data_IF_668471828895
#
_entry.id   IF_668471828895
#
_cell.length_a   1.000
_cell.length_b   1.000
_cell.length_c   1.000
_cell.angle_alpha   90.00
_cell.angle_beta   90.00
_cell.angle_gamma   90.00
#
_symmetry.space_group_name_H-M   'P 1'
#
loop_
_entity.id
_entity.type
_entity.pdbx_description
1 polymer ?
#
# COMPACT_ATOMS: atom_id res chain seq x y z
N UNK A 1 17.53 -15.74 2.57
CA UNK A 1 18.21 -14.31 1.02
C UNK A 1 16.94 -15.00 0.01
N UNK A 2 17.06 -16.38 -0.76
CA UNK A 2 16.21 -17.10 -1.63
C UNK A 2 14.70 -17.53 -1.44
N UNK A 3 14.45 -17.21 0.10
CA UNK A 3 12.85 -17.31 0.11
C UNK A 3 12.28 -15.85 0.89
N UNK A 4 13.08 -14.93 0.96
CA UNK A 4 12.89 -13.16 1.24
C UNK A 4 12.31 -12.27 0.11
N UNK A 5 11.26 -12.52 -0.23
CA UNK A 5 10.43 -11.58 -1.67
C UNK A 5 10.74 -10.38 -1.23
N UNK A 6 11.09 -9.93 -0.28
CA UNK A 6 11.10 -8.31 0.76
C UNK A 6 12.26 -7.64 -0.10
N UNK A 7 13.43 -8.59 -0.53
CA UNK A 7 14.40 -8.21 -0.92
C UNK A 7 14.43 -7.65 -2.16
N UNK A 8 13.51 -7.89 -3.13
CA UNK A 8 13.85 -8.07 -4.81
C UNK A 8 13.54 -6.16 -5.24
N UNK A 9 14.64 -5.45 -4.48
CA UNK A 9 15.00 -3.79 -4.60
C UNK A 9 15.88 -3.59 -6.31
N UNK A 10 15.57 -2.74 -7.11
CA UNK A 10 16.74 -2.82 -8.37
C UNK A 10 16.81 -1.15 -8.16
N UNK A 11 17.79 -0.27 -8.82
CA UNK A 11 17.76 0.54 -9.03
C UNK A 11 17.31 0.92 -10.24
N UNK A 12 16.59 2.33 -10.71
CA UNK A 12 15.82 2.90 -11.74
C UNK A 12 16.92 3.14 -12.47
N UNK A 13 16.60 2.98 -13.93
CA UNK A 13 17.75 3.82 -14.45
C UNK A 13 17.12 4.94 -15.84
N UNK A 14 15.85 5.61 -15.01
CA UNK A 14 15.25 6.43 -16.03
C UNK A 14 16.32 7.39 -16.82
N UNK A 15 17.10 8.01 -16.32
CA UNK A 15 17.76 9.34 -16.97
C UNK A 15 18.76 8.18 -18.44
N UNK A 16 19.00 7.02 -18.22
CA UNK A 16 19.82 6.21 -19.46
C UNK A 16 18.60 5.60 -20.14
N UNK A 17 17.84 5.22 -20.05
CA UNK A 17 16.32 4.91 -20.32
C UNK A 17 15.82 5.90 -21.48
N UNK A 18 15.59 7.25 -20.74
CA UNK A 18 15.40 8.28 -21.85
C UNK A 18 16.50 8.69 -22.60
N UNK A 19 17.40 8.88 -22.65
CA UNK A 19 18.41 8.90 -23.41
C UNK A 19 18.91 8.05 -24.61
N UNK A 20 18.60 6.65 -24.14
CA UNK A 20 18.34 5.27 -25.05
C UNK A 20 17.30 6.03 -25.95
N UNK A 21 16.22 6.48 -25.50
CA UNK A 21 14.86 6.27 -26.16
C UNK A 21 15.15 7.55 -27.34
N UNK A 22 16.02 8.86 -26.77
CA UNK A 22 16.04 10.42 -27.29
C UNK A 22 16.94 9.62 -28.60
N UNK A 23 18.27 8.94 -28.57
CA UNK A 23 18.96 8.18 -29.27
C UNK A 23 18.33 7.46 -30.59
N UNK A 24 17.22 6.43 -30.07
CA UNK A 24 16.49 6.08 -31.23
C UNK A 24 15.66 6.85 -31.88
N UNK A 25 14.99 8.13 -31.37
CA UNK A 25 14.28 8.78 -31.85
C UNK A 25 15.03 9.67 -33.02
N UNK A 26 15.90 10.16 -32.82
CA UNK A 26 17.04 10.69 -33.63
C UNK A 26 17.46 9.43 -34.86
N UNK A 27 17.98 8.40 -34.56
CA UNK A 27 17.80 7.52 -35.82
C UNK A 27 16.61 7.26 -36.85
N UNK A 28 15.44 7.33 -36.00
CA UNK A 28 13.72 7.48 -36.66
C UNK A 28 14.06 8.68 -37.50
N UNK A 29 14.04 9.86 -37.08
CA UNK A 29 13.88 10.86 -37.74
C UNK A 29 14.79 11.08 -39.02
N UNK A 30 16.13 11.34 -38.73
CA UNK A 30 17.17 11.12 -39.82
C UNK A 30 16.74 10.26 -41.04
N UNK A 31 16.64 8.98 -40.48
CA UNK A 31 15.92 7.95 -41.26
C UNK A 31 14.57 8.00 -42.38
N UNK A 32 13.46 9.09 -41.63
CA UNK A 32 11.92 9.15 -41.95
C UNK A 32 12.54 10.42 -42.82
N UNK A 33 13.89 11.62 -42.76
CA UNK A 33 13.64 12.74 -43.83
C UNK A 33 14.49 11.94 -44.94
N UNK A 34 15.20 11.26 -44.68
CA UNK A 34 16.06 10.66 -46.20
C UNK A 34 15.29 9.33 -46.72
N UNK A 35 14.42 9.05 -46.11
CA UNK A 35 13.12 8.89 -46.99
C UNK A 35 12.59 9.96 -47.82
N UNK A 36 11.55 10.85 -47.01
CA UNK A 36 11.03 11.90 -47.85
C UNK A 36 11.97 12.30 -48.59
N UNK A 37 12.95 12.53 -48.74
CA UNK A 37 14.19 13.16 -49.78
C UNK A 37 14.13 12.37 -51.16
N UNK A 38 14.27 10.84 -50.66
CA UNK A 38 14.42 9.56 -51.86
C UNK A 38 13.19 9.56 -52.60
N UNK A 39 11.99 9.44 -51.63
CA UNK A 39 10.74 9.56 -52.22
C UNK A 39 10.03 10.83 -53.69
N UNK A 40 10.96 11.97 -53.28
CA UNK A 40 10.75 13.19 -54.20
C UNK A 40 11.53 12.52 -55.53
N UNK A 41 13.11 12.03 -55.48
CA UNK A 41 13.38 11.66 -56.56
C UNK A 41 13.73 10.00 -57.29
N UNK A 42 13.28 8.94 -56.67
CA UNK A 42 13.26 7.87 -57.28
C UNK A 42 11.72 7.23 -57.74
N UNK A 43 12.26 7.15 -59.11
CA UNK A 43 11.31 6.74 -60.15
C UNK A 43 11.20 5.12 -59.92
N UNK A 44 11.69 4.60 -59.26
CA UNK A 44 12.41 3.21 -59.53
C UNK A 44 11.84 2.47 -57.65
N UNK A 45 11.64 2.94 -57.28
CA UNK A 45 11.06 2.93 -55.54
C UNK A 45 12.11 1.08 -54.73
N UNK A 46 13.06 1.42 -55.39
CA UNK A 46 13.88 0.22 -54.56
C UNK A 46 15.01 1.16 -53.51
N UNK A 47 15.11 2.67 -53.96
CA UNK A 47 16.31 3.36 -52.51
C UNK A 47 14.84 3.81 -51.45
N UNK A 48 13.82 3.91 -51.77
CA UNK A 48 12.80 3.84 -50.74
C UNK A 48 12.36 2.45 -49.55
N UNK A 49 12.64 1.48 -50.93
CA UNK A 49 12.66 -0.08 -50.30
C UNK A 49 13.54 -0.37 -48.75
N UNK A 50 14.55 -0.39 -49.42
CA UNK A 50 16.07 0.11 -48.33
C UNK A 50 15.64 0.89 -47.57
N UNK A 51 14.87 2.21 -47.08
CA UNK A 51 15.46 2.89 -46.48
C UNK A 51 13.94 2.19 -45.18
N UNK A 52 13.05 1.57 -45.71
CA UNK A 52 12.15 1.08 -45.25
C UNK A 52 12.31 0.04 -44.03
N UNK A 53 13.19 -0.67 -44.93
CA UNK A 53 13.94 -2.16 -44.48
C UNK A 53 14.79 -1.63 -43.10
N UNK A 54 15.32 -0.62 -43.44
CA UNK A 54 16.25 -0.16 -42.18
C UNK A 54 15.60 0.78 -40.64
N UNK A 55 14.61 0.78 -41.29
CA UNK A 55 13.35 1.85 -40.14
C UNK A 55 12.57 0.76 -39.60
N UNK A 56 12.52 -0.30 -40.38
CA UNK A 56 11.47 -1.24 -39.32
C UNK A 56 11.95 -1.85 -38.35
N UNK A 57 13.21 -1.97 -38.26
CA UNK A 57 13.93 -2.59 -36.77
C UNK A 57 14.14 -1.90 -35.83
N UNK A 58 14.57 -0.22 -36.16
CA UNK A 58 14.48 0.83 -34.90
C UNK A 58 13.36 1.40 -34.51
N UNK A 59 12.28 1.49 -35.84
CA UNK A 59 10.84 1.96 -34.99
C UNK A 59 10.20 1.14 -33.85
N UNK A 60 10.50 -0.66 -34.28
CA UNK A 60 10.04 -1.59 -33.31
C UNK A 60 11.06 -1.39 -31.74
N UNK A 61 12.45 -1.32 -32.18
CA UNK A 61 12.70 -1.19 -30.69
C UNK A 61 11.91 -0.04 -30.25
N UNK A 62 11.93 1.00 -30.58
CA UNK A 62 11.96 2.27 -29.98
C UNK A 62 10.37 1.91 -29.08
N UNK A 63 9.66 1.45 -30.02
CA UNK A 63 8.21 0.95 -29.76
C UNK A 63 8.07 0.38 -28.52
N UNK A 64 8.82 -1.20 -28.39
CA UNK A 64 9.30 -1.93 -27.36
C UNK A 64 9.60 -1.14 -26.20
N UNK A 65 10.85 -0.53 -26.07
CA UNK A 65 11.07 0.10 -25.16
C UNK A 65 10.49 0.99 -24.28
N UNK A 66 9.81 1.77 -25.16
CA UNK A 66 8.52 2.60 -24.79
C UNK A 66 7.05 1.79 -23.59
N UNK A 67 7.02 0.98 -24.72
CA UNK A 67 6.00 0.27 -23.68
C UNK A 67 6.96 -0.46 -22.52
N UNK A 68 8.18 -1.24 -22.42
CA UNK A 68 8.38 -1.35 -21.38
C UNK A 68 9.30 -0.77 -20.48
N UNK A 69 9.63 0.41 -20.75
CA UNK A 69 9.85 1.72 -19.85
C UNK A 69 8.19 2.32 -19.24
N UNK A 70 7.29 1.94 -20.02
CA UNK A 70 5.91 2.63 -19.27
C UNK A 70 5.75 1.42 -17.70
N UNK A 71 5.48 0.24 -18.19
CA UNK A 71 5.25 -0.82 -17.61
C UNK A 71 6.29 -0.85 -16.19
N UNK A 72 7.58 -0.53 -16.58
CA UNK A 72 8.78 0.00 -15.26
C UNK A 72 8.35 1.01 -14.77
N UNK A 73 7.46 2.00 -14.98
CA UNK A 73 7.12 3.55 -14.52
C UNK A 73 5.87 2.96 -13.55
N UNK A 74 4.70 1.71 -13.61
CA UNK A 74 4.10 1.48 -12.79
C UNK A 74 4.51 0.59 -11.60
N UNK A 75 5.70 0.10 -11.53
CA UNK A 75 6.03 -0.25 -10.28
C UNK A 75 6.67 0.28 -9.05
N UNK A 76 6.36 -0.37 -7.87
CA UNK A 76 6.56 0.62 -6.48
C UNK A 76 7.34 1.10 -6.47
N UNK A 77 7.50 2.09 -6.02
CA UNK A 77 8.85 2.92 -4.93
C UNK A 77 8.77 2.15 -3.76
N UNK A 78 10.01 1.27 -3.49
CA UNK A 78 10.33 0.08 -2.33
C UNK A 78 10.32 1.52 -1.27
N UNK A 79 10.01 0.52 0.27
CA UNK A 79 9.99 1.25 1.34
C UNK A 79 11.56 1.49 1.98
N UNK A 80 11.48 2.73 2.22
CA UNK A 80 12.87 3.53 3.02
C UNK A 80 13.53 2.63 4.21
N UNK A 81 12.30 2.18 4.48
CA UNK A 81 12.97 0.98 5.98
C UNK A 81 13.77 -0.08 5.38
N UNK A 82 12.95 -0.95 4.40
CA UNK A 82 12.96 -1.87 3.66
C UNK A 82 15.09 -1.57 2.98
N UNK A 83 14.72 -0.77 2.15
CA UNK A 83 15.94 -0.11 1.72
C UNK A 83 17.30 0.27 2.31
N UNK A 84 16.84 0.83 3.64
CA UNK A 84 18.01 0.50 4.91
C UNK A 84 18.07 -1.13 5.12
N UNK A 85 17.43 -1.68 5.46
CA UNK A 85 17.57 -2.77 5.62
C UNK A 85 18.59 -3.22 4.99
N UNK A 86 18.09 -4.07 3.33
CA UNK A 86 18.90 -4.09 2.28
C UNK A 86 20.38 -3.50 2.14
N UNK A 87 20.41 -2.46 2.28
CA UNK A 87 21.41 -1.32 2.26
C UNK A 87 22.57 -2.00 3.62
N UNK A 88 22.34 -1.83 4.86
CA UNK A 88 22.95 -2.60 6.20
C UNK A 88 23.41 -3.91 5.95
N UNK A 89 22.37 -5.18 5.01
CA UNK A 89 22.75 -6.46 5.00
C UNK A 89 23.96 -6.32 3.93
N UNK A 90 24.10 -5.73 2.84
CA UNK A 90 25.04 -5.40 1.57
C UNK A 90 26.69 -5.25 2.49
N UNK A 91 25.90 -4.27 3.15
CA UNK A 91 27.50 -3.70 4.05
C UNK A 91 27.91 -5.16 5.18
N UNK A 92 27.07 -6.17 5.74
CA UNK A 92 27.41 -6.78 6.76
C UNK A 92 28.14 -7.70 5.94
N UNK A 93 29.04 -7.87 6.79
CA UNK A 93 30.36 -8.94 6.47
C UNK A 93 29.53 -10.60 6.47
N UNK A 94 28.47 -10.84 7.16
CA UNK A 94 27.76 -11.89 7.76
C UNK A 94 26.78 -12.44 6.80
N UNK A 95 25.84 -11.30 6.12
CA UNK A 95 25.14 -11.09 5.30
C UNK A 95 25.42 -11.01 3.50
N UNK A 96 25.81 -10.08 3.78
CA UNK A 96 26.44 -9.47 1.97
C UNK A 96 27.74 -9.37 1.75
N UNK A 97 28.42 -10.39 2.44
CA UNK A 97 29.97 -10.31 2.09
C UNK A 97 30.64 -9.14 1.78
N UNK A 98 30.56 -8.26 2.65
CA UNK A 98 30.66 -6.73 2.55
C UNK A 98 30.73 -6.21 0.85
N UNK A 99 29.61 -6.39 0.30
CA UNK A 99 29.55 -6.36 -1.21
C UNK A 99 30.09 -4.73 -1.08
N UNK A 100 29.57 -4.23 -0.10
CA UNK A 100 29.75 -2.56 -0.79
C UNK A 100 31.31 -1.78 0.16
N UNK A 101 31.32 -2.69 0.88
CA UNK A 101 32.94 -2.87 1.57
C UNK A 101 34.48 -2.91 1.14
N UNK A 102 34.14 -3.21 -0.26
CA UNK A 102 35.61 -3.15 -1.69
C UNK A 102 35.60 -1.95 -2.35
N UNK A 103 36.55 -1.37 -1.39
CA UNK A 103 36.58 -0.16 -1.92
C UNK A 103 36.91 0.02 -3.53
N UNK A 104 36.50 0.31 -4.87
CA UNK A 104 36.89 0.82 -5.98
C UNK A 104 35.73 0.33 -6.76
N UNK A 105 35.06 -0.16 -6.36
CA UNK A 105 33.76 -0.65 -7.16
C UNK A 105 32.89 0.20 -7.62
N UNK A 106 32.29 0.65 -8.39
CA UNK A 106 30.94 1.76 -8.89
C UNK A 106 30.02 1.89 -8.67
N UNK A 107 29.55 -0.09 -7.89
CA UNK A 107 28.29 -0.46 -7.21
C UNK A 107 28.41 0.32 -5.93
N UNK A 108 29.13 0.58 -5.03
CA UNK A 108 28.67 1.53 -3.51
C UNK A 108 28.20 2.92 -3.84
N UNK A 109 28.01 3.53 -5.52
CA UNK A 109 27.57 4.32 -5.71
C UNK A 109 26.26 4.05 -5.97
N UNK A 110 26.03 2.94 -6.20
CA UNK A 110 24.08 2.53 -6.91
C UNK A 110 23.67 2.44 -6.13
N UNK A 111 24.27 2.52 -4.38
CA UNK A 111 23.17 1.97 -3.39
C UNK A 111 23.58 3.52 -2.05
N UNK A 112 24.65 4.08 -2.18
CA UNK A 112 24.81 5.07 -1.72
C UNK A 112 23.90 6.16 -1.45
N UNK A 113 23.05 6.53 -2.86
CA UNK A 113 21.65 7.30 -2.17
C UNK A 113 20.50 6.53 -1.19
N UNK A 114 20.46 7.60 -0.35
CA UNK A 114 18.85 7.25 0.47
C UNK A 114 17.46 7.60 0.14
N UNK A 115 17.30 8.10 -0.89
CA UNK A 115 16.62 8.84 -1.96
C UNK A 115 15.66 7.31 -2.47
N UNK A 116 14.66 6.84 -1.99
CA UNK A 116 14.10 5.88 -2.16
C UNK A 116 13.62 5.75 -3.44
N UNK A 117 13.06 7.05 -4.21
CA UNK A 117 12.46 6.85 -5.63
C UNK A 117 13.76 6.60 -7.16
N UNK A 118 14.81 6.99 -6.50
CA UNK A 118 16.08 5.97 -7.14
C UNK A 118 15.98 4.47 -7.70
N UNK A 119 14.97 3.53 -6.83
CA UNK A 119 15.18 2.36 -6.85
C UNK A 119 13.37 1.71 -7.01
N UNK A 120 13.32 0.43 -7.38
CA UNK A 120 11.92 0.05 -7.82
C UNK A 120 11.62 -1.32 -7.06
N UNK A 121 10.75 -1.66 -6.50
CA UNK A 121 10.17 -2.43 -5.70
C UNK A 121 9.32 -4.06 -6.51
N UNK A 122 10.22 -5.00 -7.15
CA UNK A 122 9.37 -6.40 -7.94
C UNK A 122 7.94 -6.34 -7.14
N UNK A 123 7.96 -6.29 -5.46
CA UNK A 123 7.43 -7.11 -5.22
C UNK A 123 6.13 -6.10 -4.68
N UNK A 124 4.79 -5.67 -4.67
CA UNK A 124 4.10 -4.86 -3.75
C UNK A 124 4.10 -5.00 -2.58
N UNK A 125 4.80 -4.03 -2.03
CA UNK A 125 4.99 -3.85 -0.31
C UNK A 125 4.19 -4.11 0.22
N UNK A 126 3.99 -5.22 0.86
CA UNK A 126 2.43 -5.42 1.77
C UNK A 126 2.17 -3.91 2.74
N UNK A 127 1.11 -3.44 2.24
CA UNK A 127 0.73 -2.28 2.78
C UNK A 127 1.12 -2.07 4.36
N UNK A 128 2.64 -1.23 4.88
CA UNK A 128 2.63 -1.09 6.16
C UNK A 128 1.33 0.09 6.42
N UNK A 129 0.25 -0.54 6.71
CA UNK A 129 -0.49 -0.04 7.97
C UNK A 129 -1.01 1.36 7.47
N UNK A 130 -1.96 1.42 6.79
CA UNK A 130 -3.03 2.79 6.53
C UNK A 130 -2.75 3.60 7.97
N UNK A 131 -3.13 4.71 8.22
CA UNK A 131 -3.48 5.33 9.24
C UNK A 131 -4.33 4.38 9.95
N UNK A 132 -5.21 4.40 9.39
CA UNK A 132 -6.56 3.06 10.15
C UNK A 132 -5.46 1.56 10.54
N UNK A 133 -5.11 0.58 9.99
CA UNK A 133 -4.42 -0.21 11.09
C UNK A 133 -3.24 0.12 11.78
N UNK A 134 -2.93 1.63 11.48
CA UNK A 134 -2.11 1.86 13.22
C UNK A 134 -3.10 2.47 14.51
N UNK A 135 -4.26 2.95 13.66
CA UNK A 135 -5.09 3.48 14.66
C UNK A 135 -5.96 1.94 15.11
N UNK A 136 -6.09 0.81 14.16
CA UNK A 136 -6.18 -0.37 14.96
C UNK A 136 -5.48 -1.08 16.17
N UNK A 137 -4.36 -1.21 15.07
CA UNK A 137 -3.31 -1.68 16.45
C UNK A 137 -3.28 -0.46 17.73
N UNK A 138 -3.19 0.58 17.52
CA UNK A 138 -3.11 1.61 19.17
C UNK A 138 -4.72 0.79 19.63
N UNK A 139 -6.03 1.01 19.31
CA UNK A 139 -7.26 0.37 19.68
C UNK A 139 -6.91 -0.68 20.34
N UNK A 140 -6.41 -1.28 19.56
CA UNK A 140 -6.80 -2.94 20.09
C UNK A 140 -5.48 -3.26 20.76
N UNK A 141 -4.51 -2.87 20.92
CA UNK A 141 -3.67 -2.65 22.10
C UNK A 141 -4.34 -2.52 22.95
N UNK A 142 -4.47 -1.06 23.21
CA UNK A 142 -5.18 -0.56 24.40
C UNK A 142 -6.39 -1.09 25.33
N UNK A 143 -7.33 -1.43 23.97
CA UNK A 143 -7.94 -2.54 24.65
C UNK A 143 -7.76 -3.67 25.45
N UNK A 144 -7.13 -4.69 24.53
CA UNK A 144 -6.36 -5.42 25.11
C UNK A 144 -5.95 -5.95 26.51
N UNK A 145 -4.66 -4.12 26.65
CA UNK A 145 -4.39 -4.22 27.60
C UNK A 145 -5.40 -3.67 29.09
N UNK A 146 -6.50 -3.22 28.76
CA UNK A 146 -7.26 -3.13 29.46
C UNK A 146 -8.33 -3.89 29.93
N UNK A 147 -8.72 -4.63 28.94
CA UNK A 147 -9.49 -5.77 29.35
C UNK A 147 -8.81 -7.09 29.39
N UNK A 148 -7.63 -7.48 29.04
CA UNK A 148 -6.74 -9.00 29.51
C UNK A 148 -5.68 -8.20 30.46
N UNK A 149 -5.72 -7.02 30.98
CA UNK A 149 -4.82 -6.75 31.93
C UNK A 149 -4.18 -7.99 32.89
N UNK A 150 -2.81 -8.37 33.32
CA UNK A 150 -1.83 -8.80 33.93
C UNK A 150 -1.77 -10.06 33.51
N UNK A 151 -2.40 -11.27 32.85
CA UNK A 151 -2.74 -12.89 32.88
C UNK A 151 -1.77 -12.82 31.95
N UNK A 152 -0.91 -12.26 30.94
CA UNK A 152 -0.79 -12.61 29.68
C UNK A 152 0.81 -12.17 29.87
N UNK A 153 1.62 -11.97 30.37
CA UNK A 153 3.26 -11.62 30.63
C UNK A 153 3.86 -12.11 28.82
N UNK A 154 3.41 -12.40 28.10
CA UNK A 154 3.71 -13.13 26.74
C UNK A 154 4.02 -12.65 25.54
N UNK A 155 3.58 -11.66 25.54
CA UNK A 155 4.13 -11.03 23.80
C UNK A 155 4.82 -9.62 24.17
N UNK A 156 5.58 -9.74 25.13
CA UNK A 156 7.72 -9.53 24.75
C UNK A 156 8.30 -10.50 24.29
N UNK A 157 7.92 -10.64 22.75
CA UNK A 157 8.78 -11.15 21.86
C UNK A 157 9.28 -9.56 21.03
N UNK A 158 10.38 -8.94 21.85
CA UNK A 158 10.55 -8.07 21.02
C UNK A 158 12.16 -8.82 20.55
N UNK A 159 12.22 -9.18 19.43
CA UNK A 159 12.90 -10.07 18.76
C UNK A 159 14.22 -8.77 18.40
N UNK A 160 14.93 -8.13 19.67
CA UNK A 160 15.99 -7.93 19.01
C UNK A 160 17.09 -7.73 18.27
N UNK A 161 16.57 -9.16 17.70
CA UNK A 161 17.89 -9.07 16.50
C UNK A 161 17.26 -9.51 15.28
N UNK A 162 15.89 -9.45 15.13
CA UNK A 162 15.16 -9.74 13.55
C UNK A 162 14.18 -8.16 13.16
N UNK A 163 14.12 -7.35 13.63
CA UNK A 163 13.64 -6.08 13.42
C UNK A 163 12.50 -6.38 12.52
N UNK A 164 11.72 -7.50 12.71
CA UNK A 164 11.01 -7.98 11.17
C UNK A 164 9.76 -8.40 12.45
N UNK A 165 8.14 -8.29 12.58
CA UNK A 165 7.66 -8.48 12.85
C UNK A 165 6.58 -9.15 11.89
N UNK A 166 7.21 -10.61 11.56
CA UNK A 166 6.30 -11.44 10.36
C UNK A 166 4.95 -11.79 11.10
N UNK A 167 4.08 -11.47 11.79
CA UNK A 167 2.32 -11.86 11.75
C UNK A 167 2.27 -12.64 10.03
N UNK A 168 1.64 -13.48 10.65
CA UNK A 168 0.86 -14.07 9.13
C UNK A 168 -0.51 -13.41 9.57
N UNK A 169 -0.89 -12.88 7.96
CA UNK A 169 -1.17 -11.65 7.84
C UNK A 169 -2.78 -12.04 7.60
N UNK A 170 -2.91 -13.47 7.19
CA UNK A 170 -4.47 -14.43 7.25
C UNK A 170 -4.67 -14.56 8.86
N UNK A 171 -4.32 -14.57 9.83
CA UNK A 171 -4.66 -14.49 10.89
C UNK A 171 -5.14 -13.87 11.93
N UNK A 172 -4.08 -12.57 11.95
CA UNK A 172 -4.70 -11.64 12.19
C UNK A 172 -5.47 -10.69 10.94
N UNK A 173 -5.88 -10.58 10.50
CA UNK A 173 -6.82 -10.46 9.49
C UNK A 173 -7.95 -11.12 9.85
N UNK A 174 -8.18 -12.28 10.18
CA UNK A 174 -9.12 -12.76 10.72
C UNK A 174 -9.86 -13.11 11.98
N UNK A 175 -8.33 -12.47 12.75
CA UNK A 175 -9.19 -12.23 14.60
C UNK A 175 -9.37 -10.58 14.35
N UNK A 176 -8.91 -9.78 13.86
CA UNK A 176 -9.53 -8.49 13.69
C UNK A 176 -11.09 -8.28 13.57
N UNK A 177 -11.04 -9.19 12.06
CA UNK A 177 -13.10 -9.11 11.61
C UNK A 177 -13.84 -9.96 12.90
N UNK A 178 -12.90 -10.76 13.44
CA UNK A 178 -13.36 -11.39 14.73
C UNK A 178 -14.29 -10.46 15.26
N UNK A 179 -13.05 -9.51 16.24
CA UNK A 179 -13.21 -9.02 17.64
C UNK A 179 -13.96 -7.57 16.33
N UNK A 180 -14.11 -7.14 15.37
CA UNK A 180 -15.05 -5.91 14.76
C UNK A 180 -16.13 -6.68 15.19
N UNK A 181 -16.92 -7.57 14.66
CA UNK A 181 -18.13 -8.44 14.92
C UNK A 181 -18.75 -8.81 16.21
N UNK A 182 -17.77 -8.95 17.15
CA UNK A 182 -18.13 -9.08 18.45
C UNK A 182 -18.31 -7.61 18.82
N UNK A 183 -17.40 -6.34 18.75
CA UNK A 183 -17.35 -5.29 19.20
C UNK A 183 -19.04 -4.65 18.57
N UNK A 184 -18.93 -4.82 17.27
CA UNK A 184 -20.06 -3.87 16.74
C UNK A 184 -21.55 -4.96 17.07
N UNK A 185 -21.76 -6.15 17.09
CA UNK A 185 -22.73 -6.73 18.10
C UNK A 185 -23.16 -6.68 19.35
N UNK A 186 -21.86 -5.89 20.37
CA UNK A 186 -22.01 -5.73 22.01
C UNK A 186 -21.93 -4.21 22.16
N UNK A 187 -22.39 -3.57 21.40
CA UNK A 187 -22.30 -1.98 21.36
C UNK A 187 -23.88 -1.39 21.20
N UNK A 188 -24.83 -2.36 20.11
CA UNK A 188 -25.92 -1.86 20.47
C UNK A 188 -26.22 -2.29 21.86
N UNK A 189 -25.90 -3.76 22.09
CA UNK A 189 -26.76 -3.79 23.58
C UNK A 189 -26.18 -3.50 24.44
N UNK A 190 -24.64 -2.66 24.55
CA UNK A 190 -24.32 -2.12 25.51
C UNK A 190 -25.36 -0.40 25.78
N UNK A 191 -25.53 -0.18 24.41
CA UNK A 191 -26.24 1.28 24.86
C UNK A 191 -27.61 1.31 25.43
N UNK A 192 -28.57 0.37 25.02
CA UNK A 192 -29.97 0.06 25.45
C UNK A 192 -29.37 -0.14 26.81
N UNK A 193 -28.60 -1.03 27.48
CA UNK A 193 -28.39 -1.37 28.55
C UNK A 193 -27.92 0.75 29.77
N UNK A 194 -27.42 1.04 29.10
CA UNK A 194 -26.89 2.64 29.39
C UNK A 194 -27.94 3.64 29.10
N UNK A 195 -28.74 3.83 28.22
CA UNK A 195 -29.92 4.33 27.95
C UNK A 195 -31.27 4.37 29.09
N UNK A 196 -31.15 2.78 29.60
CA UNK A 196 -32.47 2.45 30.85
C UNK A 196 -31.63 3.30 31.83
N UNK A 197 -30.45 3.31 32.31
CA UNK A 197 -30.28 3.78 33.43
C UNK A 197 -29.92 5.43 33.72
N UNK A 198 -30.41 5.95 32.67
CA UNK A 198 -30.93 7.45 32.60
C UNK A 198 -32.43 7.72 32.93
N UNK A 199 -32.36 8.81 33.77
CA UNK A 199 -33.65 9.15 34.53
C UNK A 199 -34.27 9.97 33.76
N UNK A 200 -33.73 11.13 32.54
CA UNK A 200 -33.71 12.31 31.97
C UNK A 200 -33.90 12.20 30.43
N UNK A 201 -35.07 12.98 29.68
CA UNK A 201 -34.99 12.17 28.52
C UNK A 201 -33.75 13.46 27.46
N UNK A 202 -33.18 14.13 27.66
CA UNK A 202 -32.33 15.10 27.18
C UNK A 202 -31.07 14.39 27.47
N UNK A 203 -30.80 13.34 28.64
CA UNK A 203 -29.54 13.11 28.39
C UNK A 203 -29.99 11.16 27.56
N UNK A 204 -30.82 11.27 27.58
CA UNK A 204 -31.40 9.82 26.84
C UNK A 204 -30.89 10.27 25.31
N UNK A 205 -31.34 11.28 24.67
CA UNK A 205 -31.33 11.88 23.49
C UNK A 205 -29.85 12.35 23.12
N UNK A 206 -29.10 12.68 23.87
CA UNK A 206 -27.98 12.86 23.97
C UNK A 206 -26.59 11.64 23.69
N UNK A 207 -26.84 10.89 25.09
CA UNK A 207 -26.45 9.63 24.66
C UNK A 207 -26.44 8.74 23.27
N UNK A 208 -28.07 8.91 22.31
CA UNK A 208 -28.27 8.44 21.37
C UNK A 208 -27.76 8.82 20.48
N UNK A 209 -27.12 10.19 20.54
CA UNK A 209 -26.63 11.07 19.22
C UNK A 209 -24.93 10.33 19.08
N UNK A 210 -24.65 10.17 20.34
CA UNK A 210 -23.10 9.87 20.75
C UNK A 210 -22.80 8.06 20.04
N UNK A 211 -23.39 7.68 20.31
CA UNK A 211 -23.30 6.29 20.77
C UNK A 211 -23.78 5.70 18.88
N UNK A 212 -24.73 6.04 18.49
CA UNK A 212 -25.18 6.11 16.60
C UNK A 212 -23.53 6.92 15.43
N UNK A 213 -23.17 7.92 16.32
CA UNK A 213 -21.95 8.52 15.85
C UNK A 213 -20.95 7.40 15.67
N UNK A 214 -20.35 6.61 17.38
CA UNK A 214 -19.31 5.90 17.39
C UNK A 214 -19.78 4.73 16.89
N UNK A 215 -20.56 3.97 16.55
CA UNK A 215 -21.25 2.91 15.86
C UNK A 215 -21.08 3.01 14.43
N UNK A 216 -21.23 4.39 13.87
CA UNK A 216 -21.16 4.20 12.53
C UNK A 216 -19.64 4.72 12.27
N UNK A 217 -18.69 5.29 12.96
CA UNK A 217 -17.12 5.27 13.03
C UNK A 217 -16.69 3.71 13.51
N UNK A 218 -17.19 3.15 14.25
CA UNK A 218 -16.68 1.57 14.11
C UNK A 218 -17.14 1.24 12.94
N UNK A 219 -18.36 1.39 12.11
CA UNK A 219 -18.30 0.31 10.94
C UNK A 219 -17.65 0.83 10.08
N UNK A 220 -17.49 2.26 9.65
CA UNK A 220 -16.36 2.83 9.01
C UNK A 220 -15.10 2.75 8.57
N UNK A 221 -14.52 1.98 10.14
CA UNK A 221 -12.98 1.98 10.37
C UNK A 221 -12.99 0.17 10.55
N UNK A 222 -13.75 -0.25 10.66
CA UNK A 222 -13.45 -2.02 11.10
C UNK A 222 -14.13 -2.78 10.27
N UNK A 223 -14.75 -2.43 9.31
CA UNK A 223 -15.38 -3.05 8.21
C UNK A 223 -15.12 -2.58 6.90
N UNK A 224 -14.78 -3.00 5.39
CA UNK A 224 -15.04 -2.92 4.00
C UNK A 224 -16.64 -2.59 3.68
N UNK A 225 -17.41 -1.60 4.58
CA UNK A 225 -18.95 -1.93 4.34
C UNK A 225 -18.65 -0.56 3.41
N UNK A 226 -19.89 -0.69 2.32
CA UNK A 226 -19.78 0.51 1.35
C UNK A 226 -20.73 1.42 2.00
N UNK A 227 -20.52 2.77 1.50
CA UNK A 227 -20.89 3.97 2.51
C UNK A 227 -22.73 3.63 2.72
N UNK A 228 -22.93 3.08 1.35
CA UNK A 228 -24.64 2.45 1.50
C UNK A 228 -25.00 1.47 2.75
N UNK A 229 -24.20 0.75 2.85
CA UNK A 229 -24.45 -0.29 3.96
C UNK A 229 -24.58 0.78 5.03
N UNK A 230 -23.40 1.39 5.53
CA UNK A 230 -23.02 1.40 6.88
C UNK A 230 -24.33 2.72 7.10
N UNK A 231 -24.97 3.01 5.88
CA UNK A 231 -26.11 4.17 6.09
C UNK A 231 -27.68 3.42 6.10
N UNK A 232 -27.43 2.14 5.94
CA UNK A 232 -28.61 1.27 5.97
C UNK A 232 -28.21 0.63 7.97
N UNK A 233 -27.11 0.40 8.10
CA UNK A 233 -27.34 -0.26 9.32
C UNK A 233 -27.07 0.73 10.63
N UNK A 234 -26.62 1.69 10.09
CA UNK A 234 -26.65 3.00 11.27
C UNK A 234 -28.34 3.68 11.29
N UNK A 235 -29.18 3.76 10.34
CA UNK A 235 -30.81 3.75 10.21
C UNK A 235 -31.48 3.08 11.40
N UNK A 236 -31.03 1.48 10.80
CA UNK A 236 -31.33 0.55 11.77
C UNK A 236 -31.04 0.48 12.96
N UNK A 237 -29.81 0.99 13.31
CA UNK A 237 -29.50 1.02 15.11
C UNK A 237 -29.89 2.61 15.13
N UNK A 238 -30.00 3.25 14.45
CA UNK A 238 -31.18 4.45 14.96
C UNK A 238 -32.14 4.79 15.26
N UNK A 239 -33.39 3.60 14.59
CA UNK A 239 -34.64 3.12 14.92
C UNK A 239 -34.66 2.06 15.92
N UNK A 240 -34.11 1.43 16.33
CA UNK A 240 -34.20 0.62 17.86
C UNK A 240 -33.51 1.53 18.89
N UNK A 241 -32.75 1.99 19.21
CA UNK A 241 -32.82 3.39 20.04
C UNK A 241 -33.80 4.53 20.65
N UNK A 242 -34.69 4.75 19.34
CA UNK A 242 -36.00 5.28 19.25
C UNK A 242 -37.13 4.91 20.14
N UNK A 243 -37.20 3.59 19.90
CA UNK A 243 -37.77 2.62 20.07
C UNK A 243 -37.75 2.51 21.75
N UNK A 244 -36.83 2.39 21.94
CA UNK A 244 -36.46 2.20 23.61
C UNK A 244 -36.47 3.44 24.25
N UNK A 245 -36.46 4.70 23.63
CA UNK A 245 -36.82 6.21 24.51
C UNK A 245 -37.96 6.17 24.06
N UNK A 246 -38.88 6.16 23.40
CA UNK A 246 -40.34 5.75 23.34
C UNK A 246 -40.92 4.67 24.34
N UNK A 247 -40.32 3.83 24.68
CA UNK A 247 -41.30 2.71 25.40
C UNK A 247 -40.98 3.76 26.93
N UNK A 248 -39.62 3.94 27.01
CA UNK A 248 -39.29 4.49 28.23
C UNK A 248 -39.67 5.78 28.93
N UNK A 249 -40.22 6.63 27.55
CA UNK A 249 -40.98 7.89 27.87
C UNK A 249 -42.34 7.17 28.71
N UNK A 250 -43.22 6.42 28.14
CA UNK A 250 -44.45 5.86 28.64
C UNK A 250 -44.07 4.74 29.88
N UNK A 251 -43.36 4.86 30.28
CA UNK A 251 -43.34 3.54 31.70
C UNK A 251 -43.60 4.54 32.86
N UNK A 252 -43.35 6.00 33.00
CA UNK A 252 -43.52 6.80 33.52
C UNK A 252 -44.82 7.16 34.05
#
# INVERSE_FOLDING_TARGET
MSEDKHFAIFRRFDDINLAVLLALQAEIVDLQYQLQVQSQKDNSGQGQRDLLIKLQPKLTEYNNLILQLSELSQLQIPRTSQLETLQDWLTDPKGGANFLTKTGTPELYTWKPKDPSQYVSLHKTAEDSDPFTNFVKEVLTFIFHRLCGERLNAARVVDVESGLASYSDSSLVRASNLFTVIVSSALPVLTIFALNSLETTAQRIGLTVVFTVLFAVILELFTNAKRVEIFAATATFAAVEVVFIGSALNSK
#
